data_IF_749480691144
#
_entry.id   IF_749480691144
#
_cell.length_a   1.000
_cell.length_b   1.000
_cell.length_c   1.000
_cell.angle_alpha   90.00
_cell.angle_beta   90.00
_cell.angle_gamma   90.00
#
_symmetry.space_group_name_H-M   'P 1'
#
loop_
_entity.id
_entity.type
_entity.pdbx_description
1 polymer ?
#
# COMPACT_ATOMS: atom_id res chain seq x y z
N UNK A 1 -16.28 -14.01 4.13
CA UNK A 1 -14.72 -13.46 4.39
C UNK A 1 -14.69 -12.82 4.96
N UNK A 2 -13.83 -13.69 6.27
CA UNK A 2 -14.22 -12.85 7.23
C UNK A 2 -13.18 -11.69 7.71
N UNK A 3 -14.23 -10.42 8.41
CA UNK A 3 -13.65 -9.23 8.25
C UNK A 3 -12.19 -8.79 9.47
N UNK A 4 -10.86 -9.22 8.89
CA UNK A 4 -9.69 -8.95 10.21
C UNK A 4 -9.90 -7.41 10.33
N UNK A 5 -9.81 -7.26 11.71
CA UNK A 5 -9.45 -5.87 12.16
C UNK A 5 -8.02 -6.11 12.51
N UNK A 6 -7.76 -5.08 12.31
CA UNK A 6 -5.94 -4.74 12.86
C UNK A 6 -6.06 -3.41 13.69
N UNK A 7 -5.33 -3.39 14.53
CA UNK A 7 -5.52 -1.99 15.33
C UNK A 7 -3.83 -1.94 14.88
N UNK A 8 -3.26 -0.12 14.50
CA UNK A 8 -1.68 0.18 15.10
C UNK A 8 -2.03 1.53 15.31
N UNK A 9 -0.37 1.46 16.55
CA UNK A 9 -0.19 2.89 17.02
C UNK A 9 0.38 4.21 16.09
N UNK A 10 -0.54 5.39 16.68
CA UNK A 10 0.24 6.52 15.44
C UNK A 10 0.53 7.47 16.18
N UNK A 11 1.22 8.38 16.68
CA UNK A 11 1.38 9.42 16.93
C UNK A 11 -0.25 10.55 16.50
N UNK A 12 -0.58 11.79 17.04
CA UNK A 12 -1.60 12.51 16.74
C UNK A 12 -1.16 13.28 15.41
N UNK A 13 0.06 13.56 15.13
CA UNK A 13 0.92 13.80 13.97
C UNK A 13 0.50 12.73 12.99
N UNK A 14 0.90 11.53 12.78
CA UNK A 14 0.36 10.43 12.18
C UNK A 14 -0.92 10.62 11.41
N UNK A 15 -1.50 10.72 12.84
CA UNK A 15 -3.47 10.86 12.40
C UNK A 15 -4.19 12.18 11.94
N UNK A 16 -3.29 13.58 11.57
CA UNK A 16 -3.44 14.45 11.00
C UNK A 16 -3.06 14.53 9.52
N UNK A 17 -1.86 13.93 9.40
CA UNK A 17 -1.32 13.11 8.07
C UNK A 17 -2.29 12.59 7.57
N UNK A 18 -2.10 11.49 8.19
CA UNK A 18 -3.34 10.46 7.56
C UNK A 18 -4.62 11.72 7.13
N UNK A 19 -5.68 11.77 7.54
CA UNK A 19 -6.24 12.75 7.61
C UNK A 19 -6.51 13.71 6.43
N UNK A 20 -5.56 14.28 6.13
CA UNK A 20 -5.22 14.96 4.83
C UNK A 20 -5.19 14.67 3.75
N UNK A 21 -4.22 13.67 3.87
CA UNK A 21 -4.33 12.82 2.38
C UNK A 21 -5.36 11.61 2.41
N UNK A 22 -6.55 11.60 3.20
CA UNK A 22 -7.73 10.84 3.00
C UNK A 22 -8.15 11.77 2.26
N UNK A 23 -8.36 13.05 2.81
CA UNK A 23 -9.53 13.78 1.98
C UNK A 23 -9.16 14.13 0.63
N UNK A 24 -7.77 14.28 0.45
CA UNK A 24 -7.41 14.76 -0.75
C UNK A 24 -7.80 13.47 -1.63
N UNK A 25 -7.81 12.20 -1.58
CA UNK A 25 -7.94 11.26 -2.42
C UNK A 25 -8.87 11.10 -2.38
N UNK A 26 -9.91 11.53 -1.50
CA UNK A 26 -11.50 11.14 -1.67
C UNK A 26 -11.39 9.76 -0.98
N UNK A 27 -10.74 9.32 -0.04
CA UNK A 27 -10.65 7.54 0.99
C UNK A 27 -10.96 8.09 2.35
N UNK A 28 -11.54 6.83 2.68
CA UNK A 28 -11.77 6.55 4.55
C UNK A 28 -9.59 6.21 4.51
N UNK A 29 -9.82 6.88 5.96
CA UNK A 29 -8.20 6.22 6.32
C UNK A 29 -8.20 5.43 6.35
N UNK A 30 -8.61 3.89 6.54
CA UNK A 30 -8.82 2.80 6.04
C UNK A 30 -8.11 2.42 4.41
N UNK A 31 -9.03 2.74 4.18
CA UNK A 31 -8.68 2.47 2.30
C UNK A 31 -7.09 3.80 2.49
N UNK A 32 -6.81 4.30 2.40
CA UNK A 32 -6.12 5.20 2.18
C UNK A 32 -4.58 4.54 3.07
N UNK A 33 -4.33 4.19 3.98
CA UNK A 33 -3.68 3.30 4.41
C UNK A 33 -3.34 1.90 3.78
N UNK A 34 -4.35 1.00 3.44
CA UNK A 34 -4.60 -0.21 2.47
C UNK A 34 -3.55 0.16 1.06
N UNK A 35 -4.13 1.13 0.58
CA UNK A 35 -3.67 2.21 -0.45
C UNK A 35 -2.04 2.17 -0.44
N UNK A 36 -1.28 2.68 0.28
CA UNK A 36 -0.63 2.90 0.81
C UNK A 36 0.61 2.13 0.68
N UNK A 37 0.23 1.10 1.25
CA UNK A 37 1.01 0.01 2.00
C UNK A 37 1.29 -1.18 0.40
N UNK A 38 -0.28 -1.05 -0.51
CA UNK A 38 -0.23 -2.01 -1.58
C UNK A 38 0.71 -1.07 -2.73
N UNK A 39 1.01 0.59 -2.53
CA UNK A 39 1.74 1.45 -3.73
C UNK A 39 3.14 1.05 -3.09
N UNK A 40 3.49 1.28 -2.15
CA UNK A 40 4.39 0.44 -1.35
C UNK A 40 5.20 -0.86 -1.56
N UNK A 41 4.19 -1.74 -1.24
CA UNK A 41 4.82 -3.22 -1.23
C UNK A 41 5.20 -3.49 -2.76
N UNK A 42 4.37 -2.94 -4.39
CA UNK A 42 4.50 -2.94 -5.67
C UNK A 42 5.80 -2.33 -5.71
N UNK A 43 6.50 -1.22 -5.29
CA UNK A 43 7.40 -0.32 -5.57
C UNK A 43 9.01 -0.98 -5.08
N UNK A 44 8.66 -1.51 -3.96
CA UNK A 44 9.62 -2.57 -3.37
C UNK A 44 9.96 -3.79 -3.66
N UNK A 45 8.71 -4.87 -4.11
CA UNK A 45 8.45 -6.00 -4.74
C UNK A 45 7.86 -5.96 -6.12
N UNK A 46 8.27 -5.72 -7.23
CA UNK A 46 7.64 -5.65 -8.74
C UNK A 46 7.32 -7.17 -9.10
N UNK A 47 8.36 -8.08 -8.20
CA UNK A 47 7.87 -9.54 -8.52
C UNK A 47 6.96 -10.20 -7.56
N UNK A 48 6.67 -9.51 -6.50
CA UNK A 48 6.23 -9.99 -5.22
C UNK A 48 6.93 -10.48 -4.45
N UNK A 49 6.71 -11.43 -3.34
CA UNK A 49 7.77 -12.02 -2.73
C UNK A 49 6.86 -12.99 -2.40
N UNK A 50 8.13 -14.22 -1.57
CA UNK A 50 7.37 -15.69 -0.85
C UNK A 50 6.25 -15.53 -0.94
N UNK A 51 5.57 -14.42 0.05
CA UNK A 51 4.07 -15.03 0.43
C UNK A 51 2.91 -14.19 -0.34
N UNK A 52 3.29 -13.03 -1.10
CA UNK A 52 2.47 -12.37 -1.74
C UNK A 52 3.07 -12.48 -3.30
N UNK A 53 2.33 -13.35 -4.41
CA UNK A 53 2.14 -13.17 -5.85
C UNK A 53 1.85 -12.39 -6.69
N UNK A 54 2.56 -11.53 -7.71
CA UNK A 54 1.56 -10.79 -8.49
C UNK A 54 0.46 -11.89 -9.21
N UNK A 55 -0.80 -10.93 -9.46
CA UNK A 55 -1.62 -11.90 -10.29
C UNK A 55 -1.35 -12.05 -11.70
N UNK A 56 -2.07 -13.65 -12.37
CA UNK A 56 -1.66 -13.96 -13.48
C UNK A 56 -1.43 -12.51 -14.25
N UNK A 57 -0.50 -12.44 -15.37
CA UNK A 57 -0.49 -11.82 -16.29
C UNK A 57 -0.56 -10.29 -15.54
N UNK A 58 -0.39 -9.76 -14.51
CA UNK A 58 0.52 -8.68 -14.33
C UNK A 58 1.84 -8.19 -14.99
N UNK A 59 1.44 -7.01 -15.47
CA UNK A 59 2.64 -6.31 -16.45
C UNK A 59 3.58 -6.16 -15.23
N UNK A 60 4.93 -6.84 -14.98
CA UNK A 60 5.28 -6.55 -14.06
C UNK A 60 7.04 -5.16 -14.78
N UNK A 61 6.92 -4.22 -14.59
CA UNK A 61 7.51 -3.57 -15.04
C UNK A 61 9.08 -3.46 -14.66
N UNK A 62 9.63 -4.19 -15.99
CA UNK A 62 11.10 -4.02 -16.05
C UNK A 62 11.90 -2.96 -15.29
N UNK A 63 12.29 -2.65 -14.83
CA UNK A 63 13.45 -1.06 -14.16
C UNK A 63 14.87 -1.97 -15.13
N UNK A 64 15.28 -1.97 -16.29
CA UNK A 64 16.73 -1.92 -16.82
C UNK A 64 17.73 -1.55 -15.47
N UNK A 65 18.52 -2.34 -14.53
CA UNK A 65 19.49 -1.63 -14.20
C UNK A 65 20.60 -1.50 -15.52
N UNK A 66 19.95 -0.38 -15.73
CA UNK A 66 21.52 0.63 -16.86
C UNK A 66 22.43 0.45 -15.41
N UNK A 67 23.33 -0.57 -15.48
CA UNK A 67 24.68 -0.48 -15.21
C UNK A 67 24.85 -0.54 -13.82
#
# INVERSE_FOLDING_TARGET
MSKIIRTFTATSQDLEMLQAVSRYHGFSKSATITSLIKKEFWRVFPRGNRAVRPDRGARIVERDHER
#
